data_IF_728743192014
#
_entry.id   IF_728743192014
#
_cell.length_a   1.000
_cell.length_b   1.000
_cell.length_c   1.000
_cell.angle_alpha   90.00
_cell.angle_beta   90.00
_cell.angle_gamma   90.00
#
_symmetry.space_group_name_H-M   'P 1'
#
loop_
_entity.id
_entity.type
_entity.pdbx_description
1 polymer ?
#
# COMPACT_ATOMS: atom_id res chain seq x y z
N UNK A 1 -14.40 -9.26 20.04
CA UNK A 1 -14.49 -9.80 19.31
C UNK A 1 -14.81 -9.22 18.12
N UNK A 2 -15.07 -8.06 17.77
CA UNK A 2 -14.92 -7.39 16.54
C UNK A 2 -13.35 -7.05 16.47
N UNK A 3 -12.84 -7.83 15.80
CA UNK A 3 -11.38 -7.12 15.48
C UNK A 3 -11.72 -5.45 14.14
N UNK A 4 -11.35 -4.82 14.23
CA UNK A 4 -11.15 -3.83 12.92
C UNK A 4 -10.45 -4.95 12.12
N UNK A 5 -10.60 -5.15 11.17
CA UNK A 5 -9.54 -5.83 9.33
C UNK A 5 -10.31 -4.46 8.64
N UNK A 6 -8.63 -3.92 8.37
CA UNK A 6 -8.96 -2.90 7.30
C UNK A 6 -7.71 -3.77 6.06
N UNK A 7 -8.55 -3.98 4.66
CA UNK A 7 -7.90 -4.91 4.02
C UNK A 7 -7.31 -3.92 3.22
N UNK A 8 -6.03 -4.06 2.47
CA UNK A 8 -4.93 -3.45 1.81
C UNK A 8 -5.05 -4.24 0.54
N UNK A 9 -4.40 -3.09 -0.57
CA UNK A 9 -3.77 -4.08 -1.72
C UNK A 9 -2.57 -3.36 -1.59
N UNK A 10 -1.66 -4.33 -1.95
CA UNK A 10 0.20 -3.99 -2.63
C UNK A 10 0.12 -4.04 -4.01
N UNK A 11 0.70 -2.59 -4.52
CA UNK A 11 0.84 -2.47 -5.72
C UNK A 11 2.47 -2.67 -6.33
N UNK A 12 2.82 -3.96 -6.71
CA UNK A 12 4.26 -4.52 -6.87
C UNK A 12 4.65 -5.44 -5.97
N UNK A 13 5.42 -5.97 -6.34
CA UNK A 13 6.46 -7.29 -5.56
C UNK A 13 7.49 -7.50 -5.41
N UNK A 14 8.19 -6.70 -5.65
CA UNK A 14 10.05 -6.58 -5.81
C UNK A 14 10.81 -6.57 -4.65
N UNK A 15 11.51 -5.94 -4.27
CA UNK A 15 12.33 -6.23 -2.90
C UNK A 15 11.25 -5.56 -2.12
N UNK A 16 10.94 -4.31 -2.34
CA UNK A 16 10.55 -3.41 -1.17
C UNK A 16 8.97 -4.19 -0.95
N UNK A 17 8.13 -4.56 -1.77
CA UNK A 17 7.11 -5.12 -2.07
C UNK A 17 6.96 -6.31 -1.07
N UNK A 18 7.87 -6.73 -1.39
CA UNK A 18 7.87 -8.49 -0.53
C UNK A 18 8.39 -8.25 1.18
N UNK A 19 9.72 -7.29 1.26
CA UNK A 19 9.48 -7.05 2.41
C UNK A 19 8.51 -6.71 3.20
N UNK A 20 7.39 -5.47 2.45
CA UNK A 20 6.52 -5.04 3.81
C UNK A 20 5.16 -6.07 4.12
N UNK A 21 5.08 -7.26 2.75
CA UNK A 21 4.38 -8.18 2.76
C UNK A 21 5.18 -8.96 4.21
N UNK A 22 5.84 -9.18 4.36
CA UNK A 22 6.22 -9.92 5.52
C UNK A 22 6.57 -9.41 6.85
N UNK A 23 6.54 -8.54 6.61
CA UNK A 23 6.35 -7.32 7.87
C UNK A 23 4.99 -6.95 8.32
N UNK A 24 4.15 -6.98 7.70
CA UNK A 24 2.81 -7.16 7.75
C UNK A 24 2.62 -8.62 8.36
N UNK A 25 2.76 -9.66 7.74
CA UNK A 25 2.15 -10.87 8.06
C UNK A 25 2.80 -10.97 9.36
N UNK A 26 4.28 -10.66 9.88
CA UNK A 26 5.35 -11.19 11.16
C UNK A 26 5.21 -9.87 12.19
N UNK A 27 4.35 -9.13 11.97
CA UNK A 27 4.01 -8.23 13.09
C UNK A 27 2.59 -8.05 13.05
N UNK A 28 1.50 -8.94 12.93
CA UNK A 28 0.34 -8.60 12.78
C UNK A 28 -0.02 -8.43 13.90
N UNK A 29 0.15 -9.18 15.30
CA UNK A 29 -0.37 -8.96 16.53
C UNK A 29 0.23 -7.68 16.83
N UNK A 30 1.41 -7.68 16.76
CA UNK A 30 1.71 -6.21 17.99
C UNK A 30 1.41 -5.07 16.77
N UNK A 31 0.83 -4.92 15.67
CA UNK A 31 0.39 -3.58 14.95
C UNK A 31 -1.14 -3.68 15.51
N UNK A 32 -1.95 -4.85 15.33
CA UNK A 32 -3.15 -4.96 16.11
C UNK A 32 -3.50 -4.16 17.84
N UNK A 33 -2.43 -5.14 18.17
CA UNK A 33 -2.31 -4.00 19.44
C UNK A 33 -2.09 -2.34 19.63
N UNK A 34 -1.29 -2.21 18.43
CA UNK A 34 -1.05 -0.96 18.89
C UNK A 34 -1.82 0.16 18.03
N UNK A 35 -2.41 -0.03 17.24
CA UNK A 35 -3.70 1.17 16.21
C UNK A 35 -4.81 0.49 16.39
N UNK A 36 -4.72 -0.62 17.09
CA UNK A 36 -6.96 -1.30 17.50
C UNK A 36 -7.12 -1.64 16.15
N UNK A 37 -6.42 -1.85 14.80
CA UNK A 37 -7.17 -2.84 13.76
C UNK A 37 -5.68 -3.29 13.42
N UNK A 38 -6.40 -4.65 12.48
CA UNK A 38 -5.30 -5.60 11.75
C UNK A 38 -5.33 -4.92 10.53
N UNK A 39 -4.47 -4.76 9.99
CA UNK A 39 -4.22 -5.06 8.48
C UNK A 39 -4.14 -6.20 7.66
N UNK A 40 -4.66 -6.50 6.76
CA UNK A 40 -4.61 -7.70 6.02
C UNK A 40 -4.56 -7.63 4.52
N UNK A 41 -3.53 -8.02 4.05
CA UNK A 41 -2.98 -7.88 2.51
C UNK A 41 -4.45 -8.88 1.60
N UNK A 42 -5.54 -8.34 0.93
CA UNK A 42 -6.17 -9.27 -0.01
C UNK A 42 -5.51 -9.35 -1.10
N UNK A 43 -4.80 -8.32 -2.08
CA UNK A 43 -4.55 -8.60 -3.40
C UNK A 43 -3.00 -8.09 -3.44
N UNK A 44 -2.32 -8.66 -4.75
CA UNK A 44 -0.96 -8.04 -4.70
C UNK A 44 -0.87 -8.15 -5.96
N UNK A 45 -0.66 -6.58 -6.67
CA UNK A 45 -0.89 -6.42 -8.03
C UNK A 45 0.94 -6.74 -8.65
N UNK A 46 1.04 -7.75 -9.31
CA UNK A 46 1.92 -7.91 -9.76
C UNK A 46 2.01 -7.78 -11.83
N UNK A 47 3.28 -7.94 -12.26
CA UNK A 47 3.18 -8.08 -13.92
C UNK A 47 3.20 -9.74 -14.67
N UNK A 48 4.05 -10.38 -13.65
CA UNK A 48 4.35 -11.66 -13.99
C UNK A 48 4.21 -12.54 -12.48
N UNK A 49 3.02 -13.36 -12.81
CA UNK A 49 2.52 -14.09 -11.25
C UNK A 49 3.30 -15.15 -11.11
N UNK A 50 3.54 -15.97 -12.20
CA UNK A 50 4.31 -16.97 -11.77
C UNK A 50 6.22 -16.69 -11.33
N UNK A 51 6.04 -15.52 -11.89
CA UNK A 51 7.87 -15.36 -10.60
C UNK A 51 7.56 -14.65 -9.38
N UNK A 52 6.11 -14.07 -9.18
CA UNK A 52 5.78 -13.41 -7.83
C UNK A 52 5.61 -14.59 -7.16
N UNK A 53 4.75 -15.73 -7.49
CA UNK A 53 4.38 -17.13 -7.03
C UNK A 53 5.12 -17.64 -6.13
N UNK A 54 6.87 -17.68 -6.47
CA UNK A 54 7.89 -18.02 -5.82
C UNK A 54 8.33 -17.55 -4.60
N UNK A 55 7.73 -16.31 -4.59
CA UNK A 55 8.13 -15.44 -3.90
C UNK A 55 7.20 -15.50 -2.48
N UNK A 56 6.00 -16.14 -2.34
CA UNK A 56 5.13 -16.26 -1.63
C UNK A 56 4.50 -16.93 -1.05
N UNK A 57 3.80 -17.64 0.04
CA UNK A 57 3.50 -18.80 0.77
C UNK A 57 1.93 -19.07 -0.05
N UNK A 58 0.72 -18.01 -0.63
CA UNK A 58 -0.21 -17.77 -0.14
C UNK A 58 -0.62 -16.96 -2.27
N UNK A 59 -0.28 -18.10 -2.96
CA UNK A 59 -0.36 -17.46 -4.42
C UNK A 59 -1.65 -17.23 -5.04
N UNK A 60 -2.94 -17.02 -3.92
CA UNK A 60 -3.95 -16.95 -4.46
C UNK A 60 -4.18 -15.40 -4.14
N UNK A 61 -3.46 -14.81 -3.80
CA UNK A 61 -3.26 -13.32 -3.22
C UNK A 61 -2.74 -12.48 -4.55
N UNK A 62 -2.01 -13.06 -5.14
CA UNK A 62 -1.69 -12.59 -6.51
C UNK A 62 -2.52 -12.14 -8.10
N UNK A 63 -2.30 -11.08 -8.33
CA UNK A 63 -3.35 -10.62 -9.68
C UNK A 63 -2.37 -9.74 -10.37
N UNK A 64 -2.94 -9.87 -11.80
CA UNK A 64 -2.21 -8.79 -12.58
C UNK A 64 -3.28 -7.76 -13.32
N UNK A 65 -4.40 -8.01 -12.75
CA UNK A 65 -5.47 -7.09 -12.94
C UNK A 65 -5.84 -6.02 -12.30
N UNK A 66 -5.61 -4.52 -12.90
CA UNK A 66 -6.00 -3.90 -11.90
C UNK A 66 -7.32 -3.70 -11.08
N UNK A 67 -8.24 -4.49 -11.94
CA UNK A 67 -10.02 -4.34 -11.80
C UNK A 67 -10.03 -4.98 -11.02
N UNK A 68 -9.37 -5.83 -10.10
CA UNK A 68 -9.37 -6.77 -9.32
C UNK A 68 -9.67 -6.25 -7.99
N UNK A 69 -8.58 -4.78 -8.17
CA UNK A 69 -8.51 -4.17 -6.70
C UNK A 69 -9.33 -3.25 -6.91
N UNK A 70 -9.04 -2.49 -7.86
CA UNK A 70 -10.29 -1.24 -8.12
C UNK A 70 -11.31 -1.53 -7.82
N UNK A 71 -12.25 -2.43 -7.93
CA UNK A 71 -13.85 -2.58 -8.27
C UNK A 71 -14.10 -3.70 -6.85
N UNK A 72 -13.25 -3.80 -5.97
CA UNK A 72 -12.85 -4.40 -4.65
C UNK A 72 -13.23 -3.39 -3.15
N UNK A 73 -14.65 -3.31 -3.22
CA UNK A 73 -15.13 -2.44 -2.20
C UNK A 73 -14.47 -2.83 -0.89
N UNK A 74 -13.80 -3.85 -0.33
CA UNK A 74 -13.43 -4.48 0.48
C UNK A 74 -12.20 -3.86 1.03
N UNK A 75 -11.28 -3.44 -0.05
CA UNK A 75 -10.06 -2.86 -0.24
C UNK A 75 -10.27 -1.26 0.26
N UNK A 76 -9.75 -0.98 1.47
CA UNK A 76 -9.69 0.71 1.72
C UNK A 76 -8.26 1.28 1.45
N UNK A 77 -7.36 0.32 1.55
CA UNK A 77 -6.35 0.96 1.12
C UNK A 77 -5.00 0.57 -0.01
N UNK A 78 -4.67 1.04 -0.91
CA UNK A 78 -3.84 0.58 -1.34
C UNK A 78 -2.26 1.31 -1.34
N UNK A 79 -1.42 0.64 -1.23
CA UNK A 79 0.01 1.00 -0.71
C UNK A 79 0.91 0.46 -2.22
N UNK A 80 1.30 1.72 -3.01
CA UNK A 80 2.16 1.55 -3.87
C UNK A 80 3.42 1.61 -3.83
N UNK A 81 4.05 0.71 -4.30
CA UNK A 81 6.05 0.22 -4.25
C UNK A 81 6.02 -0.44 -5.13
N UNK A 82 5.76 0.56 -6.96
CA UNK A 82 5.76 -0.12 -8.12
C UNK A 82 7.13 0.46 -8.47
N UNK A 83 7.11 1.60 -8.29
CA UNK A 83 8.25 2.49 -8.72
C UNK A 83 7.65 3.19 -10.43
N UNK A 84 8.05 4.20 -10.50
CA UNK A 84 8.27 4.85 -11.89
C UNK A 84 7.17 6.06 -11.50
N UNK A 85 6.36 6.28 -13.14
CA UNK A 85 5.91 7.49 -13.15
C UNK A 85 4.42 6.89 -13.53
N UNK A 86 4.66 5.88 -14.67
CA UNK A 86 3.48 4.97 -15.13
C UNK A 86 3.68 3.60 -14.68
N UNK A 87 2.90 2.77 -14.78
CA UNK A 87 1.25 3.11 -14.58
C UNK A 87 0.88 3.49 -13.30
N UNK A 88 2.08 3.67 -12.90
CA UNK A 88 1.56 3.69 -10.97
C UNK A 88 0.92 5.10 -10.77
N UNK A 89 0.78 5.91 -11.45
CA UNK A 89 0.34 7.59 -11.38
C UNK A 89 -1.18 7.28 -11.64
N UNK A 90 -1.64 6.74 -12.84
CA UNK A 90 -3.03 5.95 -12.80
C UNK A 90 -3.29 5.28 -12.32
N UNK A 91 -2.99 4.11 -11.36
CA UNK A 91 -3.63 3.32 -10.55
C UNK A 91 -3.77 3.96 -9.29
N UNK A 92 -3.28 5.08 -9.21
CA UNK A 92 -3.21 5.75 -7.50
C UNK A 92 -4.64 7.24 -7.54
N UNK A 93 -4.27 7.49 -9.14
CA UNK A 93 -5.43 8.03 -9.14
C UNK A 93 -7.02 7.53 -9.71
N UNK A 94 -7.03 5.91 -9.98
CA UNK A 94 -8.04 5.86 -9.83
C UNK A 94 -8.94 5.39 -8.32
N UNK A 95 -7.40 4.88 -7.71
CA UNK A 95 -7.73 4.60 -6.64
C UNK A 95 -8.07 5.92 -5.18
N UNK A 96 -7.81 6.90 -5.28
CA UNK A 96 -8.29 8.24 -4.84
C UNK A 96 -9.88 8.27 -5.28
N UNK A 97 -9.89 8.64 -6.56
CA UNK A 97 -11.37 8.49 -6.85
C UNK A 97 -12.56 8.14 -6.34
N UNK A 98 -11.85 6.08 -6.50
CA UNK A 98 -12.77 5.33 -5.57
C UNK A 98 -13.17 5.51 -4.11
N UNK A 99 -12.32 6.56 -3.58
CA UNK A 99 -12.65 6.52 -2.43
C UNK A 99 -11.34 6.01 -1.73
N UNK A 100 -11.05 5.11 -2.16
CA UNK A 100 -9.42 4.40 -1.11
C UNK A 100 -8.42 5.14 -0.76
N UNK A 101 -7.55 4.89 0.21
CA UNK A 101 -6.42 5.66 0.68
C UNK A 101 -5.35 4.90 0.39
N UNK A 102 -4.55 5.83 0.22
CA UNK A 102 -3.27 5.37 -0.62
C UNK A 102 -1.74 5.94 0.08
N UNK A 103 -1.16 4.80 -0.14
CA UNK A 103 0.09 5.03 0.74
C UNK A 103 1.36 5.05 -0.21
N UNK A 104 2.23 5.60 -0.74
CA UNK A 104 3.09 5.84 -1.78
C UNK A 104 4.60 5.72 -1.03
N UNK A 105 5.95 5.31 -1.74
CA UNK A 105 6.72 5.33 -1.09
C UNK A 105 7.36 5.98 -2.97
N UNK A 106 7.01 6.39 -4.17
CA UNK A 106 7.34 6.54 -5.08
C UNK A 106 7.85 8.06 -5.80
N UNK A 107 9.33 8.35 -5.17
CA UNK A 107 9.47 9.59 -5.13
C UNK A 107 9.69 10.24 -6.64
N UNK A 108 9.97 9.73 -7.49
CA UNK A 108 9.85 9.90 -8.64
C UNK A 108 8.26 10.37 -9.29
N UNK A 109 7.30 9.98 -8.40
CA UNK A 109 5.82 10.41 -9.01
C UNK A 109 5.68 11.21 -8.30
N UNK A 110 5.82 11.63 -6.69
CA UNK A 110 5.46 12.61 -6.27
C UNK A 110 6.19 13.81 -6.47
N UNK A 111 7.54 14.03 -6.55
CA UNK A 111 8.07 14.75 -7.51
C UNK A 111 7.79 15.48 -8.52
N UNK A 112 7.07 14.55 -9.58
CA UNK A 112 6.53 15.23 -10.36
C UNK A 112 4.96 15.50 -10.48
N UNK A 113 4.54 14.57 -10.16
CA UNK A 113 2.67 14.60 -10.20
C UNK A 113 1.96 14.67 -8.20
N UNK A 114 3.10 15.23 -7.32
CA UNK A 114 2.17 15.35 -6.55
C UNK A 114 1.24 15.62 -6.20
N UNK A 115 1.39 17.60 -6.24
CA UNK A 115 0.43 17.93 -6.38
C UNK A 115 -1.15 17.68 -6.53
N UNK A 116 -1.29 17.17 -7.95
CA UNK A 116 -2.46 16.52 -8.50
C UNK A 116 -2.74 15.40 -7.50
N UNK A 117 -1.67 14.91 -7.50
CA UNK A 117 -2.28 12.83 -6.45
C UNK A 117 -3.28 14.01 -4.89
N UNK A 118 -2.22 14.99 -4.60
CA UNK A 118 -3.05 15.11 -3.38
C UNK A 118 -4.31 16.27 -3.74
N UNK A 119 -3.88 16.90 -5.01
CA UNK A 119 -5.41 17.79 -5.14
C UNK A 119 -6.93 16.56 -5.33
N UNK A 120 -6.45 15.34 -6.01
CA UNK A 120 -7.17 14.72 -6.21
C UNK A 120 -7.84 13.37 -4.63
N UNK A 121 -6.79 13.42 -3.80
CA UNK A 121 -7.25 13.03 -2.69
C UNK A 121 -8.28 13.67 -1.42
N UNK A 122 -8.14 15.10 -1.76
CA UNK A 122 -8.58 15.93 -1.40
C UNK A 122 -9.70 16.37 -1.29
N UNK A 123 -10.22 16.13 -2.45
CA UNK A 123 -11.62 15.83 -3.75
C UNK A 123 -12.29 14.80 -2.97
N UNK A 124 -12.03 13.59 -2.97
CA UNK A 124 -12.05 12.34 -2.44
C UNK A 124 -12.37 11.80 -1.30
N UNK A 125 -12.08 13.11 -0.25
CA UNK A 125 -12.05 12.97 0.82
C UNK A 125 -11.29 12.15 1.74
N UNK A 126 -9.72 10.97 0.95
CA UNK A 126 -9.20 10.00 1.20
C UNK A 126 -7.83 10.84 1.48
N UNK A 127 -7.07 10.07 2.44
CA UNK A 127 -5.62 10.38 2.86
C UNK A 127 -5.13 9.83 1.24
N UNK A 128 -3.71 10.90 1.43
CA UNK A 128 -2.81 10.33 0.24
C UNK A 128 -1.61 10.69 1.05
N UNK A 129 -1.11 9.92 1.73
CA UNK A 129 0.17 9.56 2.14
C UNK A 129 1.48 9.49 1.64
N UNK A 130 2.51 10.46 1.42
CA UNK A 130 3.96 9.93 0.84
C UNK A 130 4.78 9.34 1.51
N UNK A 131 5.83 8.81 1.98
CA UNK A 131 6.48 8.49 2.92
C UNK A 131 7.68 7.35 1.91
N UNK A 132 8.91 8.38 1.83
CA UNK A 132 10.09 7.68 1.60
C UNK A 132 10.31 6.58 2.10
N UNK A 133 10.18 6.75 3.30
CA UNK A 133 10.76 5.52 4.08
C UNK A 133 9.60 4.55 4.74
N UNK A 134 8.35 4.86 3.81
CA UNK A 134 7.41 3.91 4.55
C UNK A 134 7.16 2.61 4.87
N UNK A 135 8.34 1.84 4.03
CA UNK A 135 8.53 0.15 4.09
C UNK A 135 9.54 0.68 5.47
N UNK A 136 10.06 1.62 6.03
CA UNK A 136 10.97 1.61 6.79
C UNK A 136 9.86 1.85 8.29
N UNK A 137 9.27 2.36 8.01
CA UNK A 137 8.11 3.09 8.86
C UNK A 137 6.97 1.95 9.27
N UNK A 138 6.84 1.12 8.27
CA UNK A 138 6.06 -0.08 8.77
C UNK A 138 7.12 -1.09 9.45
N UNK A 139 8.29 -1.43 9.07
CA UNK A 139 9.27 -2.03 10.02
C UNK A 139 9.51 -1.65 11.38
N UNK A 140 9.68 -0.05 11.31
CA UNK A 140 10.18 0.42 12.42
C UNK A 140 9.22 0.83 13.32
N UNK A 141 7.74 0.24 13.34
CA UNK A 141 6.79 0.90 13.78
C UNK A 141 6.32 1.17 15.20
N UNK A 142 7.24 0.65 16.26
CA UNK A 142 7.94 0.97 17.68
C UNK A 142 8.50 2.25 17.51
N UNK A 143 8.96 2.91 16.64
CA UNK A 143 9.84 3.99 16.77
C UNK A 143 9.28 5.39 16.02
N UNK A 144 8.72 5.88 16.85
CA UNK A 144 7.68 7.03 16.81
C UNK A 144 8.86 8.00 16.37
N UNK A 145 9.57 8.48 17.24
CA UNK A 145 10.92 9.40 16.56
C UNK A 145 11.28 9.43 15.76
N UNK A 146 11.36 8.42 14.09
CA UNK A 146 11.82 8.72 13.11
C UNK A 146 10.97 9.82 12.64
N UNK A 147 9.63 10.26 13.31
CA UNK A 147 8.51 10.88 12.30
C UNK A 147 9.27 12.28 12.13
N UNK A 148 9.60 12.78 13.29
CA UNK A 148 10.61 14.35 13.53
C UNK A 148 11.50 14.31 12.46
N UNK A 149 12.38 13.43 11.69
CA UNK A 149 13.39 13.64 10.73
C UNK A 149 12.67 13.30 9.65
N UNK A 150 11.47 13.10 9.16
CA UNK A 150 10.89 13.14 7.98
C UNK A 150 10.38 14.57 7.58
N UNK A 151 9.88 15.51 8.24
CA UNK A 151 9.40 16.67 8.39
C UNK A 151 10.12 17.68 7.50
#
# INVERSE_FOLDING_TARGET
>A
MNENVIKAALLGFGTVGTGVYKVLKNQEKEMSAKIGCKIEIKKILVRNIEKAAAKIEDASLLTSQWDEIINDPEIEIVIELMGGINPAKEYILSALKAGKHVVSANKDLIAVHGHELLDAAHESKVDFLFEAAVALSLIHISEPTRQAEIS
#
